data_IF_071838576466
#
_entry.id   IF_071838576466
#
_cell.length_a   1.000
_cell.length_b   1.000
_cell.length_c   1.000
_cell.angle_alpha   90.00
_cell.angle_beta   90.00
_cell.angle_gamma   90.00
#
_symmetry.space_group_name_H-M   'P 1'
#
loop_
_entity.id
_entity.type
_entity.pdbx_description
1 polymer ?
#
# COMPACT_ATOMS: atom_id res chain seq x y z
N UNK A 1 9.00 -39.12 -46.23
CA UNK A 1 8.14 -38.79 -44.89
C UNK A 1 9.06 -39.07 -43.61
N UNK A 2 9.26 -38.49 -43.19
CA UNK A 2 8.42 -37.57 -42.04
C UNK A 2 7.87 -38.54 -40.57
N UNK A 3 8.39 -39.00 -39.35
CA UNK A 3 8.11 -37.72 -38.65
C UNK A 3 9.14 -38.35 -37.42
N UNK A 4 10.20 -37.33 -36.83
CA UNK A 4 9.76 -36.85 -36.09
C UNK A 4 10.24 -36.88 -34.54
N UNK A 5 11.47 -36.94 -33.88
CA UNK A 5 12.06 -37.35 -32.81
C UNK A 5 11.20 -37.06 -31.55
N UNK A 6 10.84 -38.20 -30.39
CA UNK A 6 10.88 -38.37 -29.45
C UNK A 6 11.36 -37.33 -28.29
N UNK A 7 11.14 -36.94 -27.17
CA UNK A 7 11.62 -36.49 -26.09
C UNK A 7 11.85 -34.81 -26.06
N UNK A 8 10.39 -33.76 -25.48
CA UNK A 8 9.95 -32.74 -24.94
C UNK A 8 11.35 -32.78 -23.81
N UNK A 9 12.66 -32.24 -23.97
CA UNK A 9 13.08 -31.42 -23.34
C UNK A 9 13.06 -30.46 -21.78
N UNK A 10 13.86 -30.74 -20.89
CA UNK A 10 13.47 -30.12 -19.65
C UNK A 10 14.48 -28.85 -19.36
N UNK A 11 14.33 -27.76 -20.51
CA UNK A 11 14.94 -26.56 -20.39
C UNK A 11 14.17 -25.49 -20.32
N UNK A 12 13.19 -25.67 -20.46
CA UNK A 12 12.20 -24.44 -19.87
C UNK A 12 11.97 -23.85 -18.30
N UNK A 13 12.11 -25.27 -17.19
CA UNK A 13 12.27 -25.25 -15.99
C UNK A 13 13.45 -24.65 -15.13
N UNK A 14 14.55 -24.85 -15.73
CA UNK A 14 16.07 -24.51 -15.29
C UNK A 14 15.74 -23.13 -15.86
N UNK A 15 15.97 -22.27 -16.42
CA UNK A 15 16.43 -20.96 -17.05
C UNK A 15 15.01 -19.86 -15.99
N UNK A 16 13.93 -20.41 -15.28
CA UNK A 16 13.09 -19.86 -14.76
C UNK A 16 13.95 -19.60 -13.35
N UNK A 17 14.52 -20.75 -13.04
CA UNK A 17 15.08 -20.75 -11.69
C UNK A 17 16.51 -20.04 -11.56
N UNK A 18 17.37 -19.52 -12.75
CA UNK A 18 18.57 -19.06 -12.86
C UNK A 18 18.26 -17.48 -12.97
N UNK A 19 17.08 -17.13 -13.48
CA UNK A 19 16.88 -15.88 -13.18
C UNK A 19 16.38 -15.32 -12.04
N UNK A 20 16.00 -15.97 -11.27
CA UNK A 20 15.28 -15.51 -10.02
C UNK A 20 16.51 -15.39 -8.76
N UNK A 21 17.52 -16.02 -9.07
CA UNK A 21 19.01 -16.01 -7.94
C UNK A 21 20.01 -15.34 -8.16
N UNK A 22 19.59 -14.50 -9.53
CA UNK A 22 20.55 -13.13 -9.91
C UNK A 22 19.87 -11.88 -9.44
N UNK A 23 18.72 -11.66 -9.79
CA UNK A 23 18.30 -10.53 -9.62
C UNK A 23 18.68 -9.52 -7.65
N UNK A 24 18.77 -10.77 -6.75
CA UNK A 24 19.08 -9.86 -5.75
C UNK A 24 20.86 -9.33 -5.36
N UNK A 25 21.59 -10.30 -6.46
CA UNK A 25 22.72 -9.53 -6.46
C UNK A 25 23.04 -8.20 -6.76
N UNK A 26 22.06 -7.97 -7.82
CA UNK A 26 21.96 -6.89 -8.73
C UNK A 26 21.41 -5.61 -7.91
N UNK A 27 20.52 -5.99 -7.05
CA UNK A 27 19.77 -5.43 -5.91
C UNK A 27 20.67 -4.62 -4.63
N UNK A 28 21.46 -5.52 -4.21
CA UNK A 28 22.65 -5.34 -3.73
C UNK A 28 23.80 -4.27 -4.04
N UNK A 29 24.02 -4.09 -5.54
CA UNK A 29 24.71 -3.29 -5.94
C UNK A 29 24.39 -1.83 -6.30
N UNK A 30 23.03 -1.84 -6.12
CA UNK A 30 22.11 -0.38 -6.42
C UNK A 30 21.59 -0.04 -4.52
N UNK A 31 22.29 -0.91 -3.56
CA UNK A 31 22.12 -0.46 -2.71
C UNK A 31 23.03 0.38 -1.72
N UNK A 32 23.96 1.46 -2.31
CA UNK A 32 24.80 2.39 -2.32
C UNK A 32 23.96 3.64 -1.70
N UNK A 33 22.84 3.42 -1.27
CA UNK A 33 22.21 4.58 -1.01
C UNK A 33 22.60 4.81 0.88
N UNK A 34 23.31 4.43 1.48
CA UNK A 34 23.82 4.55 3.07
C UNK A 34 23.95 5.76 3.37
N UNK A 35 24.26 6.76 2.25
CA UNK A 35 24.77 7.81 2.92
C UNK A 35 23.74 9.04 2.44
N UNK A 36 22.49 8.69 2.76
CA UNK A 36 21.17 9.47 2.52
C UNK A 36 20.28 9.69 4.44
N UNK A 37 20.85 9.01 4.98
CA UNK A 37 20.26 9.49 6.60
C UNK A 37 21.15 10.29 7.64
N UNK A 38 20.94 11.13 7.24
CA UNK A 38 21.19 11.97 8.12
C UNK A 38 20.20 12.27 8.85
N UNK A 39 19.58 11.42 9.79
CA UNK A 39 18.48 12.00 11.24
C UNK A 39 19.13 13.11 11.72
N UNK A 40 18.76 14.53 11.65
CA UNK A 40 19.10 15.47 12.27
C UNK A 40 18.01 15.57 13.30
N UNK A 41 18.59 15.09 14.71
CA UNK A 41 17.83 15.51 15.60
C UNK A 41 17.52 17.24 15.84
N UNK A 42 16.09 17.44 14.84
CA UNK A 42 15.76 18.79 14.71
C UNK A 42 15.03 18.69 16.28
N UNK A 43 15.44 19.59 16.96
CA UNK A 43 14.73 19.99 18.32
C UNK A 43 13.32 20.89 17.79
N UNK A 44 12.43 20.39 18.16
CA UNK A 44 11.22 20.89 17.91
C UNK A 44 11.26 22.24 18.27
N UNK A 45 11.61 23.21 18.09
CA UNK A 45 11.46 24.79 18.73
C UNK A 45 9.99 25.42 18.90
N UNK A 46 9.20 25.06 19.87
CA UNK A 46 7.68 25.67 20.02
C UNK A 46 7.90 26.92 19.86
N UNK A 47 7.65 27.17 18.39
CA UNK A 47 7.22 28.74 18.33
C UNK A 47 5.54 28.89 18.03
N UNK A 48 5.54 30.46 18.98
CA UNK A 48 3.62 30.63 18.72
C UNK A 48 3.68 30.74 16.93
N UNK A 49 2.23 30.25 16.63
CA UNK A 49 1.64 30.48 15.80
C UNK A 49 1.81 31.98 14.71
N UNK A 50 1.66 32.78 15.87
CA UNK A 50 1.59 34.64 15.49
C UNK A 50 3.22 34.56 14.76
N UNK A 51 4.21 33.90 15.69
CA UNK A 51 5.61 34.08 15.41
C UNK A 51 6.22 33.42 14.26
N UNK A 52 5.42 32.42 14.03
CA UNK A 52 5.79 31.18 12.57
C UNK A 52 5.39 32.35 11.51
N UNK A 53 4.43 33.35 11.44
CA UNK A 53 3.72 34.07 10.63
C UNK A 53 4.47 35.64 10.51
N UNK A 54 5.15 36.06 11.32
CA UNK A 54 5.61 37.43 11.20
C UNK A 54 6.73 38.10 10.07
N UNK A 55 6.91 36.91 9.53
CA UNK A 55 7.98 37.19 8.08
C UNK A 55 6.98 36.77 6.82
N UNK A 56 6.13 36.76 6.73
CA UNK A 56 4.94 35.61 5.74
C UNK A 56 3.90 37.32 5.50
N UNK A 57 5.04 38.48 4.47
CA UNK A 57 4.29 39.83 4.09
C UNK A 57 4.05 39.26 2.70
N UNK A 58 4.42 38.09 2.17
CA UNK A 58 3.98 37.87 0.58
C UNK A 58 2.84 37.93 0.32
N UNK A 59 1.92 38.25 -0.53
CA UNK A 59 0.58 38.20 -1.24
C UNK A 59 0.68 37.23 -1.95
N UNK A 60 -0.20 36.35 -1.94
CA UNK A 60 -0.58 35.39 -3.00
C UNK A 60 -0.03 35.50 -4.41
N UNK A 61 0.65 34.52 -5.08
CA UNK A 61 0.91 34.66 -6.57
C UNK A 61 -0.38 34.31 -7.24
N UNK A 62 -1.81 34.93 -7.70
CA UNK A 62 -2.18 34.66 -8.65
C UNK A 62 -1.91 33.64 -9.45
N UNK A 63 -2.64 32.55 -9.83
CA UNK A 63 -2.62 31.59 -10.85
C UNK A 63 -3.77 31.59 -11.77
N UNK A 64 -3.32 32.27 -12.94
CA UNK A 64 -4.49 32.09 -13.98
C UNK A 64 -4.69 31.02 -14.69
N UNK A 65 -4.64 29.86 -13.81
CA UNK A 65 -5.61 28.66 -14.02
C UNK A 65 -6.60 28.73 -13.35
N UNK A 66 -6.26 29.39 -11.88
CA UNK A 66 -7.11 29.19 -10.91
C UNK A 66 -8.40 29.50 -11.48
N UNK A 67 -8.87 30.39 -12.39
CA UNK A 67 -9.83 31.25 -12.94
C UNK A 67 -10.47 30.74 -14.26
N UNK A 68 -9.80 29.65 -14.22
CA UNK A 68 -10.12 28.59 -15.56
C UNK A 68 -11.57 28.00 -14.93
N UNK A 69 -13.10 27.91 -15.71
CA UNK A 69 -14.05 27.48 -15.77
C UNK A 69 -13.60 26.02 -15.32
N UNK A 70 -14.22 25.04 -14.83
CA UNK A 70 -14.12 23.97 -14.35
C UNK A 70 -13.92 23.51 -15.74
N UNK A 71 -13.37 22.12 -16.00
CA UNK A 71 -14.58 21.25 -16.82
C UNK A 71 -15.03 20.67 -16.60
N UNK A 72 -16.51 20.69 -17.13
CA UNK A 72 -17.35 20.29 -17.02
C UNK A 72 -17.48 18.56 -16.89
N UNK A 73 -17.01 18.15 -15.68
CA UNK A 73 -17.07 16.54 -15.57
C UNK A 73 -18.47 16.10 -15.13
N UNK A 74 -18.91 15.03 -15.78
CA UNK A 74 -20.05 15.02 -15.59
C UNK A 74 -20.33 14.61 -14.08
N UNK A 75 -21.50 14.88 -13.58
CA UNK A 75 -21.48 14.92 -12.23
C UNK A 75 -21.86 13.86 -12.04
N UNK A 76 -21.04 12.64 -11.45
CA UNK A 76 -21.08 11.35 -10.91
C UNK A 76 -21.38 10.99 -9.78
N UNK A 77 -22.91 12.22 -9.29
CA UNK A 77 -23.44 11.55 -8.13
C UNK A 77 -23.83 10.51 -7.87
N UNK A 78 -23.53 9.41 -7.31
CA UNK A 78 -23.85 8.27 -7.29
C UNK A 78 -25.10 8.35 -5.98
N UNK A 79 -26.38 8.74 -6.45
CA UNK A 79 -27.33 8.13 -5.61
C UNK A 79 -26.86 7.00 -5.26
N UNK A 80 -26.32 6.49 -4.20
CA UNK A 80 -26.33 5.73 -3.18
C UNK A 80 -27.97 5.16 -2.86
N UNK A 81 -28.26 3.95 -3.43
CA UNK A 81 -29.73 3.29 -2.44
C UNK A 81 -29.38 3.13 -1.29
N UNK A 82 -30.07 4.00 -0.27
CA UNK A 82 -29.77 3.92 1.28
C UNK A 82 -30.19 2.51 2.44
N UNK A 83 -30.49 1.37 1.26
CA UNK A 83 -31.09 0.30 1.60
C UNK A 83 -30.27 -0.74 1.19
N UNK A 84 -29.78 -0.51 -0.04
CA UNK A 84 -28.33 -0.83 -0.67
C UNK A 84 -26.86 -0.32 0.39
N UNK A 85 -26.86 0.59 0.76
CA UNK A 85 -25.92 1.10 2.14
C UNK A 85 -26.17 0.13 2.96
N UNK A 86 -27.21 0.37 3.71
CA UNK A 86 -27.32 -0.07 4.87
C UNK A 86 -26.77 -1.79 5.30
N UNK A 87 -27.62 -2.52 4.11
CA UNK A 87 -27.54 -3.69 3.97
C UNK A 87 -25.63 -4.24 3.62
N UNK A 88 -25.02 -3.27 3.06
CA UNK A 88 -23.52 -3.55 3.01
C UNK A 88 -22.59 -2.96 3.61
N UNK A 89 -23.50 -2.30 5.36
CA UNK A 89 -23.08 -2.24 6.11
C UNK A 89 -22.91 -3.27 6.98
N UNK A 90 -24.18 -3.73 7.07
CA UNK A 90 -24.50 -4.48 8.06
C UNK A 90 -23.69 -6.29 7.29
N UNK A 91 -23.79 -6.17 6.20
CA UNK A 91 -22.66 -7.57 5.88
C UNK A 91 -20.76 -7.34 6.15
N UNK A 92 -20.37 -6.15 5.96
CA UNK A 92 -19.37 -5.66 6.67
C UNK A 92 -19.23 -5.97 8.31
N UNK A 93 -19.87 -5.47 8.86
CA UNK A 93 -19.96 -5.75 10.14
C UNK A 93 -20.05 -7.10 10.47
N UNK A 94 -20.96 -8.21 9.72
CA UNK A 94 -21.05 -9.76 10.09
C UNK A 94 -19.36 -10.22 9.47
N UNK A 95 -18.82 -9.86 8.52
CA UNK A 95 -17.40 -10.07 7.78
C UNK A 95 -16.57 -9.64 9.22
N UNK A 96 -16.57 -8.98 10.33
CA UNK A 96 -15.78 -8.40 10.85
C UNK A 96 -15.48 -9.46 12.56
N UNK A 97 -16.64 -9.51 12.54
CA UNK A 97 -17.68 -10.26 13.79
C UNK A 97 -16.68 -11.64 13.86
N UNK A 98 -17.74 -12.32 12.33
CA UNK A 98 -16.86 -13.83 11.67
C UNK A 98 -15.47 -13.87 12.23
N UNK A 99 -14.81 -12.54 11.67
CA UNK A 99 -12.82 -13.18 11.55
C UNK A 99 -12.84 -12.96 13.28
N UNK A 100 -13.38 -11.85 13.55
CA UNK A 100 -13.31 -11.86 15.18
C UNK A 100 -13.15 -13.05 15.90
N UNK A 101 -14.42 -13.97 15.62
CA UNK A 101 -14.51 -15.10 16.08
C UNK A 101 -12.95 -16.19 16.19
N UNK A 102 -13.06 -16.68 14.55
CA UNK A 102 -11.89 -17.26 13.70
C UNK A 102 -10.36 -17.04 14.92
N UNK A 103 -10.06 -16.09 14.77
CA UNK A 103 -9.28 -15.28 15.68
C UNK A 103 -9.24 -15.34 17.05
N UNK A 104 -10.46 -15.55 17.66
CA UNK A 104 -10.41 -15.55 19.03
C UNK A 104 -10.56 -17.07 19.63
N UNK A 105 -10.85 -18.43 18.44
CA UNK A 105 -10.71 -19.40 18.28
C UNK A 105 -9.25 -20.33 18.10
N UNK A 106 -8.95 -20.13 16.78
CA UNK A 106 -7.01 -19.58 16.91
C UNK A 106 -6.62 -19.54 18.39
N UNK A 107 -6.51 -18.44 18.76
CA UNK A 107 -5.97 -18.09 20.43
C UNK A 107 -5.97 -19.03 21.26
N UNK A 108 -7.56 -19.68 21.07
CA UNK A 108 -7.69 -20.57 22.24
C UNK A 108 -7.35 -21.85 21.88
N UNK A 109 -7.04 -22.00 20.84
CA UNK A 109 -6.66 -23.54 20.71
C UNK A 109 -4.85 -23.30 20.87
N UNK A 110 -3.92 -22.59 20.31
CA UNK A 110 -2.76 -22.31 20.55
C UNK A 110 -2.40 -22.37 22.26
N UNK A 111 -3.52 -21.30 22.87
CA UNK A 111 -3.19 -21.31 24.64
C UNK A 111 -3.52 -22.93 25.14
N UNK A 112 -4.37 -23.56 24.46
CA UNK A 112 -4.51 -25.24 25.26
C UNK A 112 -3.24 -25.96 24.43
N UNK A 113 -2.74 -26.24 23.21
CA UNK A 113 -1.56 -26.42 23.00
C UNK A 113 -0.47 -25.90 23.48
N UNK A 114 -0.26 -24.91 24.27
CA UNK A 114 0.90 -24.38 25.23
C UNK A 114 0.83 -25.01 26.45
N UNK A 115 -0.56 -25.44 26.77
CA UNK A 115 -0.56 -26.17 28.39
C UNK A 115 -0.92 -27.31 28.24
N UNK A 116 -0.99 -28.28 27.18
CA UNK A 116 -0.68 -29.69 27.46
C UNK A 116 0.79 -29.83 27.21
N UNK A 117 2.06 -29.32 27.42
CA UNK A 117 3.31 -29.44 27.64
C UNK A 117 3.65 -29.57 29.04
#
# INVERSE_FOLDING_TARGET
>A
MKFRLTSHTPARTCALVAAVIAAPLALAACSDSDDAAYETDTETVEIEANEALENVDAMPVEDPQASMPDPVVPSTTQTVDPEAAAAAEAARQQSIQDEGDDAAATAAAAMDAMNQD
#
